data_IF_496763998765
#
_entry.id   IF_496763998765
#
_cell.length_a   1.000
_cell.length_b   1.000
_cell.length_c   1.000
_cell.angle_alpha   90.00
_cell.angle_beta   90.00
_cell.angle_gamma   90.00
#
_symmetry.space_group_name_H-M   'P 1'
#
loop_
_entity.id
_entity.type
_entity.pdbx_description
1 polymer ?
#
# COMPACT_ATOMS: atom_id res chain seq x y z
N UNK A 1 30.12 84.00 23.43
CA UNK A 1 31.49 83.62 22.97
C UNK A 1 31.51 81.81 22.66
N UNK A 2 31.01 81.58 21.00
CA UNK A 2 32.59 81.24 20.36
C UNK A 2 32.99 79.80 20.66
N UNK A 3 32.89 78.63 20.25
CA UNK A 3 33.28 77.76 18.69
C UNK A 3 32.47 76.97 18.23
N UNK A 4 31.99 76.91 17.18
CA UNK A 4 32.87 75.88 16.00
C UNK A 4 32.68 74.43 16.00
N UNK A 5 32.13 73.99 15.17
CA UNK A 5 32.64 72.25 15.16
C UNK A 5 33.69 72.59 13.97
N UNK A 6 34.32 71.46 14.04
CA UNK A 6 34.08 70.16 12.64
C UNK A 6 34.14 69.05 13.01
N UNK A 7 33.79 67.97 12.01
CA UNK A 7 33.73 67.24 11.23
C UNK A 7 34.58 65.72 10.90
N UNK A 8 34.01 64.91 10.14
CA UNK A 8 34.75 63.80 9.76
C UNK A 8 34.35 62.58 10.71
N UNK A 9 33.97 61.35 10.60
CA UNK A 9 34.19 60.33 9.49
C UNK A 9 33.60 59.47 9.40
N UNK A 10 32.82 59.32 7.71
CA UNK A 10 31.88 58.03 7.43
C UNK A 10 32.77 56.62 8.02
N UNK A 11 32.20 55.46 8.42
CA UNK A 11 32.34 54.51 8.46
C UNK A 11 31.12 53.61 7.61
N UNK A 12 31.07 53.20 6.39
CA UNK A 12 29.60 52.28 5.76
C UNK A 12 29.79 51.38 6.55
N UNK A 13 28.41 51.13 6.41
CA UNK A 13 27.85 49.73 7.06
C UNK A 13 27.40 49.20 5.81
N UNK A 14 27.24 48.13 5.54
CA UNK A 14 26.83 46.92 4.53
C UNK A 14 25.31 46.81 4.28
N UNK A 15 24.92 47.12 3.34
CA UNK A 15 23.31 47.63 3.31
C UNK A 15 22.47 45.94 2.53
N UNK A 16 21.94 45.96 4.06
CA UNK A 16 21.24 44.64 4.14
C UNK A 16 19.53 44.69 3.75
N UNK A 17 19.92 43.85 2.33
CA UNK A 17 18.82 44.19 1.16
C UNK A 17 17.80 43.22 1.94
N UNK A 18 17.00 44.23 2.45
CA UNK A 18 15.26 43.37 2.76
C UNK A 18 14.33 42.61 1.75
N UNK A 19 14.95 41.14 1.54
CA UNK A 19 13.78 40.93 0.89
C UNK A 19 12.55 40.68 1.84
N UNK A 20 11.57 41.49 0.91
CA UNK A 20 10.13 41.46 1.65
C UNK A 20 9.85 39.85 1.33
N UNK A 21 9.14 39.04 2.60
CA UNK A 21 8.27 38.13 2.79
C UNK A 21 7.18 37.94 1.45
N UNK A 22 7.26 37.28 0.45
CA UNK A 22 6.33 37.18 -0.54
C UNK A 22 5.48 36.30 0.49
N UNK A 23 4.30 37.04 0.23
CA UNK A 23 2.97 36.34 0.82
C UNK A 23 2.28 35.69 0.20
N UNK A 24 2.45 34.36 0.64
CA UNK A 24 1.97 33.13 -0.22
C UNK A 24 0.15 33.24 -0.27
N UNK A 25 0.09 33.60 -0.94
CA UNK A 25 -1.32 33.58 -1.12
C UNK A 25 -1.96 32.19 -0.78
N UNK A 26 -2.98 31.53 -0.12
CA UNK A 26 -3.42 30.43 0.33
C UNK A 26 -4.27 29.99 -1.25
N UNK A 27 -3.84 28.42 -1.70
CA UNK A 27 -4.57 27.98 -2.84
C UNK A 27 -5.77 28.48 -2.70
N UNK A 28 -6.37 28.62 -3.76
CA UNK A 28 -7.69 28.42 -3.93
C UNK A 28 -8.44 27.10 -3.45
N UNK A 29 -9.43 27.09 -2.42
CA UNK A 29 -10.44 25.91 -2.48
C UNK A 29 -10.82 25.76 -3.78
N UNK A 30 -10.10 24.14 -3.75
CA UNK A 30 -10.96 23.67 -5.42
C UNK A 30 -12.58 23.52 -4.65
N UNK A 31 -13.53 24.08 -5.32
CA UNK A 31 -15.05 23.80 -5.19
C UNK A 31 -15.42 22.68 -5.28
N UNK A 32 -16.55 22.30 -4.42
CA UNK A 32 -16.62 20.59 -4.75
C UNK A 32 -17.10 20.16 -6.31
N UNK A 33 -17.43 20.95 -7.02
CA UNK A 33 -17.46 21.15 -8.40
C UNK A 33 -16.32 20.55 -9.48
N UNK A 34 -15.06 21.95 -8.77
CA UNK A 34 -13.52 21.36 -9.38
C UNK A 34 -13.10 19.83 -9.09
N UNK A 35 -13.22 19.39 -8.07
CA UNK A 35 -12.85 17.84 -7.28
C UNK A 35 -13.49 16.84 -8.41
N UNK A 36 -14.99 16.82 -8.27
CA UNK A 36 -15.81 15.99 -9.28
C UNK A 36 -15.67 15.81 -10.88
N UNK A 37 -14.94 17.33 -11.41
CA UNK A 37 -14.88 17.42 -12.77
C UNK A 37 -13.48 16.85 -13.06
N UNK A 38 -12.18 16.98 -12.00
CA UNK A 38 -11.19 16.65 -11.85
C UNK A 38 -10.78 15.18 -11.51
N UNK A 39 -11.91 14.01 -10.61
CA UNK A 39 -12.25 13.29 -10.92
C UNK A 39 -12.82 12.65 -12.12
N UNK A 40 -13.54 13.08 -12.78
CA UNK A 40 -14.61 13.17 -13.92
C UNK A 40 -13.03 13.31 -15.52
N UNK A 41 -12.48 14.29 -15.37
CA UNK A 41 -11.04 14.44 -16.23
C UNK A 41 -10.16 13.21 -15.88
N UNK A 42 -9.80 12.17 -14.95
CA UNK A 42 -9.07 10.96 -14.73
C UNK A 42 -9.92 10.27 -15.64
N UNK A 43 -10.95 10.08 -15.20
CA UNK A 43 -12.00 8.68 -15.93
C UNK A 43 -11.79 9.04 -17.24
N UNK A 44 -11.80 10.67 -17.64
CA UNK A 44 -11.88 10.65 -19.27
C UNK A 44 -10.73 10.19 -19.78
N UNK A 45 -9.87 10.05 -19.25
CA UNK A 45 -8.34 10.09 -19.58
C UNK A 45 -7.95 8.72 -20.09
N UNK A 46 -9.36 7.52 -20.15
CA UNK A 46 -8.81 6.28 -20.71
C UNK A 46 -10.09 6.23 -22.27
N UNK A 47 -9.45 6.65 -23.34
CA UNK A 47 -9.41 5.66 -24.64
C UNK A 47 -8.76 5.15 -25.37
N UNK A 48 -8.73 3.85 -25.11
CA UNK A 48 -7.36 2.99 -26.24
C UNK A 48 -7.88 3.72 -27.88
N UNK A 49 -7.26 4.16 -28.00
CA UNK A 49 -7.36 4.51 -29.86
C UNK A 49 -6.62 3.03 -30.40
N UNK A 50 -7.26 2.35 -30.43
CA UNK A 50 -6.35 1.12 -31.70
C UNK A 50 -6.28 1.81 -32.83
N UNK A 51 -4.70 2.10 -33.16
CA UNK A 51 -4.79 2.22 -34.41
C UNK A 51 -3.78 1.34 -34.63
N UNK A 52 -3.70 0.30 -35.62
CA UNK A 52 -2.78 -0.50 -36.44
C UNK A 52 -2.38 0.42 -37.22
N UNK A 53 -0.52 -0.25 -37.34
CA UNK A 53 0.24 -0.12 -37.87
C UNK A 53 1.20 -1.45 -38.11
N UNK A 54 0.99 -2.40 -38.83
CA UNK A 54 1.71 -3.04 -38.71
C UNK A 54 2.64 -2.91 -40.06
N UNK A 55 3.46 -2.46 -40.32
CA UNK A 55 5.10 -3.18 -41.17
C UNK A 55 6.78 -2.49 -41.14
N UNK A 56 7.06 -3.47 -41.90
CA UNK A 56 8.93 -3.37 -41.41
C UNK A 56 9.89 -3.29 -40.59
N UNK A 57 9.84 -4.73 -39.96
CA UNK A 57 11.31 -5.40 -39.58
C UNK A 57 10.97 -6.42 -39.32
N UNK A 58 10.99 -7.57 -40.65
CA UNK A 58 11.02 -8.39 -40.81
C UNK A 58 12.08 -9.11 -41.78
N UNK A 59 13.62 -8.06 -42.39
CA UNK A 59 14.41 -8.38 -43.07
C UNK A 59 15.63 -7.53 -42.82
N UNK A 60 16.07 -8.40 -41.46
CA UNK A 60 17.35 -8.43 -41.41
C UNK A 60 17.90 -9.64 -40.18
N UNK A 61 17.53 -10.90 -40.34
CA UNK A 61 17.72 -11.94 -40.03
C UNK A 61 18.38 -13.10 -40.53
N UNK A 62 19.09 -12.64 -41.61
CA UNK A 62 19.68 -14.21 -42.22
C UNK A 62 21.42 -13.16 -42.73
N UNK A 63 21.92 -13.12 -41.69
CA UNK A 63 23.33 -12.91 -41.31
C UNK A 63 24.16 -12.84 -40.20
N UNK A 64 24.48 -14.17 -39.41
CA UNK A 64 25.35 -14.30 -38.33
C UNK A 64 25.17 -15.75 -38.29
N UNK A 65 25.64 -16.77 -38.77
CA UNK A 65 26.43 -17.84 -38.20
C UNK A 65 27.59 -18.12 -38.77
N UNK A 66 28.63 -18.12 -38.01
CA UNK A 66 30.15 -18.50 -37.86
C UNK A 66 30.83 -17.54 -36.65
N UNK A 67 31.06 -18.37 -35.85
CA UNK A 67 32.36 -18.23 -34.87
C UNK A 67 32.05 -18.21 -33.34
N UNK A 68 32.38 -19.32 -32.44
CA UNK A 68 31.97 -19.37 -31.14
C UNK A 68 33.42 -18.58 -30.85
N UNK A 69 32.98 -17.64 -30.56
CA UNK A 69 33.48 -16.58 -30.20
C UNK A 69 33.13 -15.82 -28.68
N UNK A 70 33.56 -15.74 -27.64
CA UNK A 70 33.42 -15.14 -26.56
C UNK A 70 32.60 -13.84 -26.57
N UNK A 71 31.66 -13.86 -26.10
CA UNK A 71 30.12 -12.82 -26.00
C UNK A 71 30.50 -11.58 -25.06
N UNK A 72 31.09 -10.32 -25.27
CA UNK A 72 31.19 -9.41 -24.42
C UNK A 72 29.95 -8.79 -23.95
N UNK A 73 28.61 -9.03 -24.67
CA UNK A 73 27.96 -8.75 -24.41
C UNK A 73 26.96 -9.42 -23.34
N UNK A 74 27.16 -10.56 -22.52
CA UNK A 74 26.81 -11.71 -21.10
C UNK A 74 27.46 -10.61 -20.36
N UNK A 75 28.99 -10.24 -20.29
CA UNK A 75 29.15 -9.51 -19.07
C UNK A 75 29.40 -8.37 -19.10
N UNK A 76 28.20 -7.73 -20.36
CA UNK A 76 28.03 -6.45 -20.19
C UNK A 76 26.44 -6.37 -19.67
N UNK A 77 25.90 -7.28 -20.13
CA UNK A 77 24.48 -7.75 -18.90
C UNK A 77 24.49 -7.88 -17.71
N UNK A 78 25.61 -9.17 -17.12
CA UNK A 78 25.62 -9.17 -15.87
C UNK A 78 26.10 -7.77 -15.02
N UNK A 79 27.25 -7.16 -15.53
CA UNK A 79 27.47 -5.93 -15.23
C UNK A 79 26.01 -4.81 -14.99
N UNK A 80 25.42 -4.70 -16.05
CA UNK A 80 24.26 -3.80 -16.12
C UNK A 80 23.58 -4.42 -14.98
N UNK A 81 23.42 -5.79 -14.98
CA UNK A 81 22.00 -6.21 -14.01
C UNK A 81 22.64 -6.37 -12.36
N UNK A 82 24.27 -6.20 -12.24
CA UNK A 82 24.36 -5.33 -10.86
C UNK A 82 24.60 -4.09 -10.65
N UNK A 83 24.56 -2.81 -11.55
CA UNK A 83 24.32 -1.28 -11.74
C UNK A 83 23.46 -0.91 -11.51
N UNK A 84 22.57 -2.23 -11.69
CA UNK A 84 21.16 -1.79 -11.69
C UNK A 84 20.24 -1.63 -10.27
N UNK A 85 20.72 -2.29 -9.57
CA UNK A 85 20.56 -2.49 -7.79
C UNK A 85 20.97 -1.00 -7.50
N UNK A 86 22.37 -1.00 -7.86
CA UNK A 86 23.30 -0.09 -6.97
C UNK A 86 22.65 1.68 -7.50
N UNK A 87 22.13 1.71 -8.43
CA UNK A 87 22.06 2.98 -8.85
C UNK A 87 20.20 2.97 -8.10
N UNK A 88 19.24 1.81 -8.04
CA UNK A 88 18.46 2.25 -6.92
C UNK A 88 18.90 2.25 -6.15
N UNK A 89 19.71 2.10 -5.12
CA UNK A 89 20.25 1.72 -3.71
C UNK A 89 20.84 3.28 -3.66
N UNK A 90 21.10 4.35 -4.61
CA UNK A 90 21.93 5.42 -4.37
C UNK A 90 20.19 6.64 -4.54
N UNK A 91 19.74 5.74 -5.37
CA UNK A 91 18.51 6.61 -5.69
C UNK A 91 17.57 6.38 -4.42
N UNK A 92 17.66 5.43 -4.05
CA UNK A 92 17.23 5.08 -2.38
C UNK A 92 17.39 5.58 -1.14
N UNK A 93 18.52 5.99 -1.42
CA UNK A 93 19.16 6.78 -0.26
C UNK A 93 19.22 8.23 -0.57
N UNK A 94 18.90 8.91 -1.80
CA UNK A 94 18.92 10.40 -2.48
C UNK A 94 17.73 11.06 -2.51
N UNK A 95 17.05 10.24 -3.23
CA UNK A 95 15.94 10.78 -3.97
C UNK A 95 14.23 9.66 -3.87
N UNK A 96 13.93 9.13 -2.64
CA UNK A 96 13.20 8.04 -2.63
C UNK A 96 12.31 7.96 -2.88
N UNK A 97 11.71 9.90 -3.36
CA UNK A 97 10.35 9.83 -4.06
C UNK A 97 10.43 9.39 -5.97
N UNK A 98 11.22 9.12 -5.96
CA UNK A 98 11.35 8.75 -7.31
C UNK A 98 11.45 7.39 -8.20
N UNK A 99 11.57 6.91 -6.36
CA UNK A 99 11.25 5.07 -7.32
C UNK A 99 10.26 4.80 -7.40
N UNK A 100 10.26 3.67 -8.08
CA UNK A 100 9.08 2.53 -8.75
C UNK A 100 7.94 2.40 -7.45
N UNK A 101 6.89 2.34 -7.38
CA UNK A 101 6.41 2.00 -6.17
C UNK A 101 5.73 0.84 -5.46
N UNK A 102 6.19 -0.14 -6.40
CA UNK A 102 6.05 -1.50 -5.81
C UNK A 102 7.85 -1.72 -5.14
N UNK A 103 8.76 -1.08 -5.81
CA UNK A 103 10.22 -0.99 -4.88
C UNK A 103 10.17 -0.05 -3.68
N UNK A 104 9.24 0.74 -3.38
CA UNK A 104 9.22 1.33 -2.49
C UNK A 104 8.59 0.54 -1.10
N UNK A 105 7.64 -0.19 -1.36
CA UNK A 105 6.81 -0.79 -0.60
C UNK A 105 7.55 -2.40 -0.37
N UNK A 106 8.51 -2.65 -1.31
CA UNK A 106 9.22 -4.18 -0.94
C UNK A 106 10.58 -3.65 -0.14
N UNK A 107 11.02 -2.61 -0.15
CA UNK A 107 12.30 -2.00 1.13
C UNK A 107 11.35 -2.10 1.79
N UNK A 108 10.05 -1.16 1.89
CA UNK A 108 9.17 -1.16 3.01
C UNK A 108 9.45 -2.85 3.96
N UNK A 109 8.70 -3.67 3.29
CA UNK A 109 8.36 -4.65 3.88
C UNK A 109 9.23 -5.30 4.06
N UNK A 110 10.89 -5.01 3.60
CA UNK A 110 12.07 -6.20 3.53
C UNK A 110 12.64 -6.49 5.26
N UNK A 111 12.27 -5.34 6.21
CA UNK A 111 12.43 -5.59 7.62
C UNK A 111 11.97 -6.77 8.31
N UNK A 112 9.99 -6.49 8.46
CA UNK A 112 9.59 -7.72 8.73
C UNK A 112 9.70 -8.88 7.85
N UNK A 113 9.88 -8.73 7.01
CA UNK A 113 10.17 -10.09 5.86
C UNK A 113 11.45 -11.06 6.87
N UNK A 114 12.72 -10.03 6.95
CA UNK A 114 13.93 -10.48 7.62
C UNK A 114 13.54 -10.92 8.90
N UNK A 115 12.91 -10.56 9.83
CA UNK A 115 12.64 -10.27 11.07
C UNK A 115 11.63 -11.72 11.03
N UNK A 116 11.11 -12.09 10.23
CA UNK A 116 9.86 -13.09 9.96
C UNK A 116 10.87 -14.53 9.57
N UNK A 117 11.71 -14.42 8.95
CA UNK A 117 12.42 -15.54 8.59
C UNK A 117 13.61 -15.88 9.74
N UNK A 118 13.60 -14.47 10.46
CA UNK A 118 14.83 -14.87 11.86
C UNK A 118 14.21 -15.79 13.03
N UNK A 119 12.87 -15.33 12.86
CA UNK A 119 12.01 -15.73 14.16
C UNK A 119 11.33 -17.90 14.09
N UNK A 120 10.77 -16.98 12.97
CA UNK A 120 9.84 -18.63 12.50
C UNK A 120 10.62 -19.17 11.08
N UNK A 121 11.88 -18.97 11.16
CA UNK A 121 12.81 -20.35 10.44
C UNK A 121 12.08 -20.75 9.38
N UNK A 122 12.04 -21.70 9.11
CA UNK A 122 11.88 -22.65 7.80
C UNK A 122 10.73 -22.76 7.16
N UNK A 123 9.17 -22.25 8.75
CA UNK A 123 8.27 -22.00 8.33
C UNK A 123 7.60 -21.01 7.65
N UNK A 124 8.78 -19.57 7.74
CA UNK A 124 8.68 -18.33 7.28
C UNK A 124 9.09 -18.95 5.86
N UNK A 125 10.35 -19.66 5.66
CA UNK A 125 10.82 -19.89 3.88
C UNK A 125 9.35 -20.73 3.46
N UNK A 126 9.03 -21.17 3.94
CA UNK A 126 7.72 -22.40 3.09
C UNK A 126 6.96 -21.00 2.53
N UNK A 127 6.25 -20.27 3.42
CA UNK A 127 5.53 -19.42 3.38
C UNK A 127 5.84 -18.58 2.64
N UNK A 128 6.96 -17.98 2.52
CA UNK A 128 7.59 -16.45 1.44
C UNK A 128 7.62 -17.32 -0.04
N UNK A 129 7.95 -18.68 0.16
CA UNK A 129 8.48 -19.14 -1.08
C UNK A 129 7.15 -19.58 -2.06
N UNK A 130 5.97 -20.11 -0.87
CA UNK A 130 4.47 -20.37 -1.94
C UNK A 130 4.37 -18.13 -1.96
N UNK A 131 4.44 -17.58 -1.74
CA UNK A 131 3.80 -15.90 -2.06
C UNK A 131 4.64 -15.73 -3.41
N UNK A 132 5.94 -16.17 -3.31
CA UNK A 132 6.63 -15.49 -4.07
C UNK A 132 6.17 -16.35 -5.37
N UNK A 133 6.19 -17.53 -5.78
CA UNK A 133 6.40 -18.48 -6.88
C UNK A 133 4.77 -17.82 -7.02
N UNK A 134 3.55 -17.84 -6.46
CA UNK A 134 2.22 -17.72 -7.17
C UNK A 134 2.37 -16.36 -7.43
N UNK A 135 3.12 -15.08 -7.19
CA UNK A 135 2.86 -13.86 -6.95
C UNK A 135 3.88 -13.38 -8.70
N UNK A 136 5.02 -14.00 -8.44
CA UNK A 136 5.63 -14.20 -9.65
C UNK A 136 5.37 -14.95 -11.13
N UNK A 137 4.64 -16.45 -10.86
CA UNK A 137 3.76 -16.79 -11.59
C UNK A 137 3.20 -16.34 -12.52
N UNK A 138 2.06 -15.23 -11.37
CA UNK A 138 1.32 -14.88 -12.04
C UNK A 138 1.09 -13.47 -12.53
N UNK A 139 2.58 -13.04 -12.46
CA UNK A 139 3.03 -11.97 -13.22
C UNK A 139 3.52 -12.04 -14.42
N UNK A 140 4.21 -13.85 -14.48
CA UNK A 140 4.36 -13.43 -15.85
C UNK A 140 3.13 -14.39 -16.64
N UNK A 141 2.28 -14.84 -16.40
CA UNK A 141 1.14 -15.01 -16.94
C UNK A 141 0.16 -13.67 -17.77
N UNK A 142 0.05 -12.79 -16.61
CA UNK A 142 -0.40 -11.37 -16.58
C UNK A 142 0.27 -11.26 -18.39
N UNK A 143 2.11 -10.70 -17.94
CA UNK A 143 2.42 -10.37 -19.25
C UNK A 143 2.31 -11.18 -19.95
N UNK A 144 2.22 -12.02 -20.34
CA UNK A 144 2.30 -13.23 -21.34
C UNK A 144 0.42 -12.94 -21.92
N UNK A 145 -0.50 -13.23 -21.18
CA UNK A 145 -1.84 -13.34 -21.80
C UNK A 145 -2.30 -11.58 -22.47
N UNK A 146 -1.14 -10.56 -21.43
CA UNK A 146 -1.95 -9.17 -21.74
C UNK A 146 -1.32 -8.45 -22.31
N UNK A 147 0.26 -9.08 -22.95
CA UNK A 147 1.56 -7.89 -23.40
C UNK A 147 0.88 -6.87 -24.75
N UNK A 148 -0.61 -6.49 -24.99
CA UNK A 148 -0.80 -5.68 -25.48
C UNK A 148 -1.75 -4.66 -25.26
N UNK A 149 -2.06 -4.68 -23.64
CA UNK A 149 -3.45 -4.57 -23.31
C UNK A 149 -3.41 -3.50 -21.96
N UNK A 150 -2.36 -3.93 -21.06
CA UNK A 150 -1.56 -3.61 -19.98
C UNK A 150 -0.19 -2.32 -19.96
N UNK A 151 -0.22 -0.81 -20.71
CA UNK A 151 0.50 -0.03 -21.21
C UNK A 151 1.36 -0.34 -19.98
N UNK A 152 1.24 -0.74 -18.42
CA UNK A 152 2.57 -0.43 -17.63
C UNK A 152 1.63 -1.60 -16.54
N UNK A 153 2.56 -2.08 -16.01
CA UNK A 153 2.39 -3.25 -14.62
C UNK A 153 1.94 -2.29 -13.40
N UNK A 154 1.76 -1.67 -12.81
CA UNK A 154 1.49 -1.57 -11.63
C UNK A 154 -0.02 -1.88 -11.10
N UNK A 155 0.02 -2.77 -9.80
CA UNK A 155 1.32 -2.97 -8.58
C UNK A 155 1.45 -4.45 -8.97
N UNK A 156 2.36 -4.58 -8.46
CA UNK A 156 2.99 -6.06 -8.48
C UNK A 156 1.84 -7.47 -7.80
N UNK A 157 1.46 -8.75 -7.95
CA UNK A 157 0.59 -9.30 -7.80
C UNK A 157 1.33 -9.83 -6.26
N UNK A 158 3.22 -10.03 -6.84
CA UNK A 158 4.07 -10.27 -5.85
C UNK A 158 3.30 -9.70 -4.92
N UNK A 159 3.96 -8.42 -4.94
CA UNK A 159 3.37 -7.10 -3.55
C UNK A 159 1.76 -7.91 -2.98
N UNK A 160 1.26 -7.94 -3.49
CA UNK A 160 -0.48 -8.57 -3.03
C UNK A 160 -0.07 -10.12 -2.23
N UNK A 161 0.61 -10.81 -2.98
CA UNK A 161 0.35 -11.95 -2.14
C UNK A 161 1.58 -12.14 -0.72
N UNK A 162 2.48 -11.38 -0.81
CA UNK A 162 3.05 -11.34 0.43
C UNK A 162 2.53 -10.91 1.56
N UNK A 163 2.18 -9.78 1.17
CA UNK A 163 1.08 -9.01 1.80
C UNK A 163 0.11 -9.75 2.36
N UNK A 164 -0.46 -10.74 1.60
CA UNK A 164 -1.52 -11.59 2.24
C UNK A 164 -1.26 -12.37 3.08
N UNK A 165 0.23 -13.10 2.47
CA UNK A 165 0.61 -14.42 3.29
C UNK A 165 1.77 -13.48 4.92
N UNK A 166 2.04 -12.41 4.42
CA UNK A 166 2.47 -11.45 6.09
C UNK A 166 1.74 -11.50 7.39
N UNK A 167 0.68 -11.67 7.18
CA UNK A 167 -0.57 -11.66 8.47
C UNK A 167 -1.25 -13.33 8.49
N UNK A 168 -0.49 -14.15 7.73
CA UNK A 168 -0.79 -15.88 7.86
C UNK A 168 -0.04 -15.99 9.58
N UNK A 169 -0.42 -16.96 10.43
CA UNK A 169 0.46 -17.22 11.77
C UNK A 169 0.92 -18.51 11.19
N UNK A 170 2.51 -18.39 11.64
CA UNK A 170 3.01 -19.54 11.76
C UNK A 170 2.27 -21.06 12.02
N UNK A 171 1.23 -21.21 12.66
CA UNK A 171 0.64 -22.72 13.05
C UNK A 171 -0.03 -23.34 11.84
N UNK A 172 -0.34 -22.22 10.53
CA UNK A 172 -1.62 -22.19 9.78
C UNK A 172 -0.68 -23.30 8.62
N UNK A 173 -1.66 -23.90 7.69
CA UNK A 173 -1.58 -24.70 6.90
C UNK A 173 -0.56 -24.06 5.84
N UNK A 174 0.36 -24.76 4.87
CA UNK A 174 1.15 -24.13 3.97
C UNK A 174 -0.58 -23.99 2.88
N UNK A 175 -1.72 -24.70 3.06
CA UNK A 175 -2.38 -24.78 1.68
C UNK A 175 -3.09 -23.38 2.16
N UNK A 176 -3.79 -23.08 3.38
CA UNK A 176 -4.29 -22.04 3.94
C UNK A 176 -3.55 -20.62 2.84
N UNK A 177 -2.10 -20.84 3.38
CA UNK A 177 -1.46 -19.57 2.60
C UNK A 177 -1.31 -19.44 1.10
N UNK A 178 -1.36 -20.89 0.55
CA UNK A 178 -1.56 -20.91 -1.29
C UNK A 178 -2.84 -20.12 -1.45
N UNK A 179 -4.04 -20.67 -0.77
CA UNK A 179 -5.32 -19.98 -1.12
C UNK A 179 -5.34 -18.38 -0.25
N UNK A 180 -4.85 -17.91 0.00
CA UNK A 180 -4.35 -16.46 0.77
C UNK A 180 -3.84 -15.86 -0.64
N UNK A 181 -2.21 -16.21 -1.35
CA UNK A 181 -1.69 -15.91 -2.03
C UNK A 181 -2.39 -15.84 -3.56
N UNK A 182 -3.05 -16.92 -3.88
CA UNK A 182 -3.67 -17.08 -5.13
C UNK A 182 -5.18 -16.07 -5.61
N UNK A 183 -5.64 -16.16 -4.43
CA UNK A 183 -7.11 -15.11 -4.20
C UNK A 183 -6.18 -13.56 -4.13
N UNK A 184 -5.23 -13.09 -3.42
CA UNK A 184 -4.83 -12.06 -3.30
C UNK A 184 -4.28 -11.47 -4.57
N UNK A 185 -3.72 -12.36 -5.50
CA UNK A 185 -2.82 -12.24 -6.76
C UNK A 185 -3.98 -11.94 -7.81
N UNK A 186 -5.59 -13.10 -7.83
CA UNK A 186 -6.87 -12.72 -8.58
C UNK A 186 -7.04 -11.66 -8.33
N UNK A 187 -7.58 -11.35 -7.07
CA UNK A 187 -8.16 -9.77 -6.87
C UNK A 187 -6.86 -8.84 -7.10
N UNK A 188 -5.72 -8.71 -7.38
CA UNK A 188 -4.89 -7.87 -7.93
C UNK A 188 -5.02 -7.27 -9.29
N UNK A 189 -5.08 -8.23 -9.66
CA UNK A 189 -4.87 -8.68 -11.29
C UNK A 189 -6.72 -8.20 -11.81
N UNK A 190 -7.63 -8.64 -11.23
CA UNK A 190 -8.99 -8.34 -11.48
C UNK A 190 -8.98 -6.71 -11.19
N UNK A 191 -8.13 -5.82 -10.24
CA UNK A 191 -8.16 -4.63 -10.08
C UNK A 191 -7.42 -4.00 -10.73
N UNK A 192 -6.35 -4.40 -11.32
CA UNK A 192 -5.43 -3.84 -12.42
C UNK A 192 -6.19 -4.16 -13.86
N UNK A 193 -6.82 -4.37 -14.25
CA UNK A 193 -7.64 -4.77 -15.44
C UNK A 193 -8.51 -4.27 -15.78
N UNK A 194 -9.50 -4.55 -14.72
CA UNK A 194 -11.08 -3.78 -14.49
C UNK A 194 -11.41 -2.47 -13.66
N UNK A 195 -10.72 -2.24 -12.31
CA UNK A 195 -10.78 -1.38 -11.69
C UNK A 195 -9.99 -0.79 -10.74
N UNK A 196 -9.26 -0.08 -12.10
CA UNK A 196 -7.77 0.11 -11.02
C UNK A 196 -7.97 1.42 -10.22
N UNK A 197 -8.98 1.99 -10.22
CA UNK A 197 -9.44 3.23 -9.16
C UNK A 197 -9.57 2.72 -7.88
N UNK A 198 -9.75 1.06 -7.86
CA UNK A 198 -9.49 0.66 -6.47
C UNK A 198 -8.66 1.06 -5.48
N UNK A 199 -8.31 1.26 -4.05
CA UNK A 199 -7.23 2.03 -3.81
C UNK A 199 -7.56 1.16 -2.67
N UNK A 200 -7.23 -0.12 -2.42
CA UNK A 200 -7.24 -0.93 -1.48
C UNK A 200 -6.49 -2.24 -1.78
N UNK A 201 -5.41 -3.05 -0.84
CA UNK A 201 -4.67 -4.02 -0.77
C UNK A 201 -5.31 -4.80 -0.71
N UNK A 202 -4.85 -5.47 -1.94
CA UNK A 202 -6.06 -7.40 -2.69
C UNK A 202 -5.18 -8.05 -1.64
N UNK A 203 -3.91 -8.34 -0.89
CA UNK A 203 -3.47 -8.96 0.05
C UNK A 203 -3.98 -9.28 1.32
N UNK A 204 -4.42 -7.50 1.94
CA UNK A 204 -5.10 -7.71 3.10
C UNK A 204 -6.85 -7.82 3.21
N UNK A 205 -7.32 -8.31 1.79
CA UNK A 205 -8.76 -8.36 1.50
C UNK A 205 -9.09 -9.88 1.21
N UNK A 206 -7.85 -10.33 0.83
CA UNK A 206 -7.85 -11.90 0.27
C UNK A 206 -7.73 -12.29 1.90
N UNK A 207 -6.39 -12.29 2.19
CA UNK A 207 -6.69 -12.43 4.02
C UNK A 207 -7.91 -12.48 4.91
N UNK A 208 -8.27 -11.29 5.26
CA UNK A 208 -9.41 -10.86 5.68
C UNK A 208 -10.71 -12.34 4.98
N UNK A 209 -10.94 -11.82 3.86
CA UNK A 209 -12.15 -13.28 2.92
C UNK A 209 -12.02 -14.86 3.33
N UNK A 210 -10.57 -15.31 3.59
CA UNK A 210 -9.89 -16.68 3.88
C UNK A 210 -10.28 -16.34 5.39
N UNK A 211 -10.23 -15.87 5.74
CA UNK A 211 -9.97 -15.73 7.47
C UNK A 211 -11.54 -16.12 7.53
N UNK A 212 -12.65 -14.84 7.08
CA UNK A 212 -13.79 -15.22 7.40
C UNK A 212 -14.26 -16.76 7.10
N UNK A 213 -13.92 -17.12 5.68
CA UNK A 213 -14.88 -18.35 5.01
C UNK A 213 -14.34 -19.20 5.64
N UNK A 214 -13.04 -19.34 6.65
CA UNK A 214 -12.31 -21.03 6.94
C UNK A 214 -12.49 -20.40 8.75
N UNK A 215 -13.48 -19.31 8.89
CA UNK A 215 -13.63 -19.02 10.79
C UNK A 215 -12.55 -19.61 11.18
N UNK A 216 -11.23 -18.87 10.94
CA UNK A 216 -9.82 -18.38 11.33
C UNK A 216 -8.95 -19.16 11.24
N UNK A 217 -8.75 -20.30 10.20
CA UNK A 217 -7.82 -21.25 10.02
C UNK A 217 -6.62 -20.48 9.72
N UNK A 218 -6.64 -18.81 9.00
CA UNK A 218 -4.87 -18.45 8.83
C UNK A 218 -4.19 -18.08 10.27
N UNK A 219 -5.20 -17.88 11.46
CA UNK A 219 -5.05 -17.24 12.73
C UNK A 219 -4.48 -18.14 13.99
N UNK A 220 -4.25 -19.78 12.98
CA UNK A 220 -3.25 -20.17 13.78
C UNK A 220 -1.64 -20.53 13.86
N UNK A 221 -1.10 -19.42 15.26
CA UNK A 221 0.28 -19.10 15.29
C UNK A 221 0.59 -20.17 16.52
N UNK A 222 1.57 -20.30 16.30
CA UNK A 222 3.16 -21.28 17.11
C UNK A 222 3.93 -20.55 17.76
N UNK A 223 4.59 -20.59 18.89
CA UNK A 223 5.51 -20.02 19.44
C UNK A 223 7.21 -20.41 18.96
N UNK A 224 7.43 -18.98 18.37
CA UNK A 224 9.07 -19.50 17.41
C UNK A 224 9.59 -19.96 19.01
N UNK A 225 10.17 -20.12 19.58
CA UNK A 225 10.74 -20.52 20.66
C UNK A 225 10.78 -21.87 20.99
N UNK A 226 9.53 -22.57 20.79
CA UNK A 226 8.83 -24.16 20.91
C UNK A 226 8.65 -24.82 20.45
N UNK A 227 8.02 -24.00 18.90
CA UNK A 227 7.29 -24.39 17.80
C UNK A 227 5.85 -25.07 18.03
N UNK A 228 5.26 -25.19 19.23
CA UNK A 228 4.24 -25.10 20.08
C UNK A 228 3.28 -24.49 19.76
N UNK A 229 1.62 -24.91 19.05
CA UNK A 229 0.68 -23.66 19.08
C UNK A 229 0.45 -23.38 20.08
N UNK A 230 0.61 -22.03 20.40
CA UNK A 230 0.04 -21.20 21.24
C UNK A 230 -0.96 -19.76 20.85
N UNK A 231 -1.99 -19.84 21.43
CA UNK A 231 -2.59 -18.54 21.51
C UNK A 231 -2.21 -17.10 21.22
N UNK A 232 -3.14 -16.12 20.53
CA UNK A 232 -2.73 -14.81 20.34
C UNK A 232 -2.42 -14.32 21.93
N UNK A 233 -1.42 -13.77 22.00
CA UNK A 233 -0.90 -13.19 23.10
C UNK A 233 -1.87 -11.87 23.64
N UNK A 234 -2.75 -11.14 22.90
CA UNK A 234 -3.86 -10.20 23.07
C UNK A 234 -5.06 -11.00 23.58
N UNK A 235 -5.35 -11.72 23.19
CA UNK A 235 -6.64 -12.50 23.56
C UNK A 235 -6.58 -13.14 24.34
N UNK A 236 -5.14 -13.82 24.83
CA UNK A 236 -5.02 -14.64 26.28
C UNK A 236 -4.90 -13.25 27.52
N UNK A 237 -4.68 -12.15 27.29
CA UNK A 237 -4.89 -11.08 27.73
C UNK A 237 -5.91 -10.88 28.49
N UNK A 238 -7.36 -11.20 28.19
CA UNK A 238 -8.74 -10.82 28.25
C UNK A 238 -8.94 -11.96 28.73
N UNK A 239 -8.92 -13.46 28.54
CA UNK A 239 -9.34 -14.40 29.22
C UNK A 239 -8.38 -14.74 30.51
N UNK A 240 -7.04 -14.08 30.74
CA UNK A 240 -6.03 -14.18 31.99
C UNK A 240 -5.03 -12.84 32.32
N UNK A 241 -6.03 -12.05 32.72
CA UNK A 241 -5.40 -10.94 32.93
C UNK A 241 -3.81 -10.63 33.83
N UNK A 242 -3.74 -11.81 34.03
CA UNK A 242 -2.57 -11.98 35.97
C UNK A 242 -1.70 -12.75 35.17
N UNK A 243 -1.34 -13.31 33.86
CA UNK A 243 -0.49 -14.29 33.61
C UNK A 243 0.98 -12.69 33.24
N UNK A 244 2.01 -12.78 33.95
CA UNK A 244 2.85 -11.92 33.87
C UNK A 244 3.76 -12.84 32.85
N UNK A 245 3.93 -13.70 32.15
CA UNK A 245 5.19 -14.68 31.50
C UNK A 245 4.67 -14.67 30.21
N UNK A 246 3.20 -14.06 29.76
CA UNK A 246 2.80 -14.47 27.86
C UNK A 246 3.48 -13.19 27.41
N UNK A 247 3.17 -12.15 28.36
CA UNK A 247 3.68 -10.36 27.48
C UNK A 247 4.26 -9.44 28.50
N UNK A 248 5.62 -10.02 27.97
CA UNK A 248 6.62 -9.29 28.13
C UNK A 248 7.27 -8.37 26.85
N UNK A 249 6.95 -6.84 27.58
CA UNK A 249 7.19 -6.24 26.49
C UNK A 249 8.20 -5.92 24.98
N UNK A 250 9.15 -6.60 25.75
CA UNK A 250 10.80 -7.15 25.18
C UNK A 250 10.69 -8.18 24.04
N UNK A 251 9.76 -9.05 24.11
CA UNK A 251 9.34 -10.25 23.57
C UNK A 251 8.43 -9.34 22.46
N UNK A 252 8.00 -8.89 22.58
CA UNK A 252 6.61 -7.90 21.65
C UNK A 252 6.92 -7.17 20.59
N UNK A 253 8.16 -6.22 21.34
CA UNK A 253 9.38 -5.41 20.62
C UNK A 253 10.11 -6.15 19.51
N UNK A 254 10.14 -7.26 20.15
CA UNK A 254 11.33 -7.97 19.17
C UNK A 254 10.78 -8.66 17.94
N UNK A 255 9.11 -9.03 18.88
CA UNK A 255 8.46 -10.30 17.95
C UNK A 255 8.69 -11.54 18.16
N UNK A 256 9.14 -11.82 19.38
CA UNK A 256 9.87 -13.60 19.68
C UNK A 256 8.47 -13.58 20.27
N UNK A 257 7.24 -13.90 19.58
CA UNK A 257 5.99 -14.10 20.07
C UNK A 257 5.22 -15.28 19.38
N UNK A 258 4.14 -15.54 19.68
CA UNK A 258 2.76 -15.81 18.65
C UNK A 258 2.19 -14.92 18.28
N UNK A 259 2.09 -15.13 16.46
CA UNK A 259 2.18 -14.16 15.55
C UNK A 259 2.02 -14.74 14.34
N UNK A 260 1.82 -13.45 13.23
CA UNK A 260 1.65 -13.46 11.86
C UNK A 260 3.33 -13.27 11.33
N UNK A 261 3.86 -14.55 10.38
CA UNK A 261 4.94 -14.74 10.41
C UNK A 261 5.64 -13.57 9.66
N UNK A 262 4.95 -12.36 9.33
CA UNK A 262 5.92 -11.44 8.67
C UNK A 262 5.75 -10.09 9.49
N UNK A 263 4.50 -9.69 10.12
CA UNK A 263 4.03 -8.92 10.91
C UNK A 263 4.29 -8.99 12.69
N UNK A 264 4.59 -9.96 12.90
CA UNK A 264 5.11 -10.06 14.34
C UNK A 264 5.72 -8.89 15.18
N UNK A 265 7.22 -8.44 14.82
CA UNK A 265 7.77 -8.03 15.18
C UNK A 265 7.37 -6.21 15.07
N UNK A 266 7.08 -5.63 15.95
CA UNK A 266 6.96 -3.93 15.87
C UNK A 266 8.55 -3.36 15.86
N UNK A 267 9.38 -3.76 15.80
CA UNK A 267 10.76 -2.93 15.67
C UNK A 267 10.76 -2.92 14.32
N UNK A 268 10.38 -4.62 13.54
CA UNK A 268 11.05 -4.76 12.07
C UNK A 268 9.82 -3.68 11.45
N UNK A 269 8.25 -3.61 11.83
CA UNK A 269 7.55 -2.82 11.31
C UNK A 269 7.69 -1.43 11.72
N UNK A 270 8.17 -1.18 12.98
CA UNK A 270 8.47 0.56 13.13
C UNK A 270 9.71 1.19 11.48
N UNK A 271 10.45 0.30 11.63
CA UNK A 271 11.64 0.81 10.52
C UNK A 271 11.41 0.65 8.84
N UNK A 272 10.40 -0.31 8.92
CA UNK A 272 9.07 0.15 7.22
C UNK A 272 8.86 1.13 7.26
N UNK A 273 7.85 1.65 7.87
CA UNK A 273 6.84 2.69 8.57
C UNK A 273 7.70 3.99 8.79
N UNK A 274 8.69 3.83 9.29
CA UNK A 274 9.79 4.97 9.46
C UNK A 274 10.20 4.83 7.24
N UNK A 275 10.80 4.23 6.72
CA UNK A 275 11.07 4.37 5.47
C UNK A 275 9.89 4.67 4.66
N UNK A 276 8.56 4.32 4.51
CA UNK A 276 7.34 5.01 4.19
C UNK A 276 7.59 6.22 4.46
N UNK A 277 7.64 7.12 5.62
CA UNK A 277 8.06 8.35 6.15
C UNK A 277 8.87 9.11 5.26
N UNK A 278 10.34 8.84 5.30
CA UNK A 278 11.15 9.06 4.51
C UNK A 278 11.17 9.18 2.97
N UNK A 279 10.27 8.00 2.77
CA UNK A 279 9.98 8.28 1.25
C UNK A 279 8.68 8.65 0.62
N UNK A 280 7.90 9.92 1.61
CA UNK A 280 7.48 10.98 1.87
C UNK A 280 5.82 9.80 0.97
N UNK A 281 5.39 8.30 1.45
CA UNK A 281 4.24 7.43 1.15
C UNK A 281 3.58 7.67 2.36
N UNK A 282 4.25 7.67 3.08
CA UNK A 282 3.15 7.84 4.48
C UNK A 282 2.43 8.78 4.73
N UNK A 283 1.10 8.92 5.04
CA UNK A 283 0.18 9.73 5.21
C UNK A 283 0.45 9.47 7.08
N UNK A 284 1.06 11.08 7.65
CA UNK A 284 0.52 10.73 8.92
C UNK A 284 0.03 11.56 9.61
N UNK A 285 -1.15 12.07 8.91
CA UNK A 285 -2.37 12.37 9.29
C UNK A 285 -3.37 10.99 9.82
N UNK A 286 -3.43 10.06 8.70
CA UNK A 286 -3.65 8.97 9.06
C UNK A 286 -3.57 7.63 10.07
N UNK A 287 -1.90 8.23 10.50
CA UNK A 287 -1.48 6.96 11.22
C UNK A 287 -1.67 7.41 12.33
N UNK A 288 -1.64 9.21 12.65
CA UNK A 288 -1.74 10.16 14.08
C UNK A 288 -3.56 9.77 14.10
N UNK A 289 -4.58 9.59 13.82
CA UNK A 289 -5.54 9.61 13.56
C UNK A 289 -5.63 8.05 14.01
N UNK A 290 -5.32 7.19 13.91
CA UNK A 290 -5.36 5.79 14.27
C UNK A 290 -4.46 5.41 15.54
N UNK A 291 -3.63 6.23 15.91
CA UNK A 291 -2.81 6.24 17.10
C UNK A 291 -4.08 6.86 18.07
N UNK A 292 -4.73 7.65 18.02
CA UNK A 292 -5.67 8.87 18.83
C UNK A 292 -6.99 8.20 18.77
N UNK A 293 -7.64 7.22 18.03
CA UNK A 293 -8.74 6.33 17.65
C UNK A 293 -8.68 5.39 18.96
N UNK A 294 -7.25 4.67 18.61
CA UNK A 294 -6.52 3.54 19.48
C UNK A 294 -6.34 3.67 21.02
N UNK A 295 -5.62 5.02 21.33
CA UNK A 295 -5.08 5.57 22.52
C UNK A 295 -7.15 5.69 23.22
N UNK A 296 -8.05 6.73 22.77
CA UNK A 296 -9.61 6.69 23.08
C UNK A 296 -10.06 5.63 23.76
N UNK A 297 -9.83 4.26 22.77
CA UNK A 297 -10.39 2.75 23.03
C UNK A 297 -9.70 2.29 24.00
N UNK A 298 -8.29 2.55 24.53
CA UNK A 298 -7.92 2.30 25.72
C UNK A 298 -8.13 3.09 26.52
N UNK A 299 -7.89 4.50 26.71
CA UNK A 299 -8.59 4.84 27.78
C UNK A 299 -9.84 4.68 28.65
N UNK A 300 -10.81 4.85 27.46
CA UNK A 300 -12.67 4.26 27.90
C UNK A 300 -12.01 3.09 28.26
N UNK A 301 -11.56 2.40 28.23
CA UNK A 301 -11.44 0.39 29.24
C UNK A 301 -10.68 0.87 30.08
N UNK A 302 -9.78 1.34 30.39
CA UNK A 302 -8.60 1.96 31.61
C UNK A 302 -7.95 0.76 31.34
N UNK A 303 -7.32 0.42 30.37
CA UNK A 303 -6.70 -0.58 29.66
C UNK A 303 -4.89 -0.06 29.81
N UNK A 304 -4.11 -0.84 29.82
CA UNK A 304 -2.72 -0.39 29.87
C UNK A 304 -2.12 -0.36 28.44
N UNK A 305 -1.64 0.93 28.26
CA UNK A 305 -1.25 1.83 27.09
C UNK A 305 -0.22 0.69 26.45
N UNK A 306 0.74 0.59 26.86
CA UNK A 306 1.80 -0.17 26.69
C UNK A 306 1.53 -1.80 26.33
N UNK A 307 0.60 -2.29 26.70
CA UNK A 307 -0.18 -3.67 26.62
C UNK A 307 -0.65 -3.40 25.02
N UNK A 308 -1.36 -2.86 24.87
CA UNK A 308 -2.37 -2.70 23.98
C UNK A 308 -1.88 -2.21 22.34
N UNK A 309 -1.04 -1.00 22.39
CA UNK A 309 -0.07 -0.60 21.59
C UNK A 309 0.92 -1.16 21.16
N UNK A 310 2.25 -2.16 21.57
CA UNK A 310 2.78 -2.53 21.42
C UNK A 310 2.57 -4.10 20.41
N UNK A 311 2.07 -3.65 19.99
CA UNK A 311 1.37 -4.96 18.94
C UNK A 311 2.52 -4.33 17.70
N UNK A 312 3.18 -5.13 17.07
CA UNK A 312 3.36 -5.49 15.60
C UNK A 312 2.69 -5.73 14.48
N UNK A 313 1.71 -6.74 14.75
CA UNK A 313 0.39 -6.87 13.59
C UNK A 313 -0.49 -5.07 13.46
N UNK A 314 -0.76 -5.25 14.49
CA UNK A 314 -1.45 -3.53 14.41
C UNK A 314 -0.61 -2.75 13.76
N UNK A 315 0.22 -2.69 14.40
CA UNK A 315 0.96 -1.43 13.38
C UNK A 315 1.61 -1.47 11.84
N UNK A 316 1.82 -2.84 11.11
CA UNK A 316 1.83 -3.46 9.85
C UNK A 316 0.58 -3.20 9.30
N UNK A 317 -0.55 -3.85 9.84
CA UNK A 317 -1.51 -2.98 9.00
C UNK A 317 -2.13 -1.66 8.89
N UNK A 318 -1.95 -0.60 9.79
CA UNK A 318 -2.48 0.21 10.35
C UNK A 318 -0.98 1.26 9.61
N UNK A 319 0.51 1.04 9.92
CA UNK A 319 1.02 1.83 9.19
C UNK A 319 1.63 1.51 8.09
N UNK A 320 1.79 0.39 7.43
CA UNK A 320 2.76 0.22 5.67
C UNK A 320 1.22 0.06 5.42
N UNK A 321 -0.22 -0.39 5.83
CA UNK A 321 -1.46 -0.66 4.20
C UNK A 321 -2.06 0.88 4.43
N UNK A 322 -2.88 1.05 5.80
CA UNK A 322 -3.96 2.00 5.61
C UNK A 322 -2.84 3.45 5.45
N UNK A 323 -2.20 3.64 6.36
CA UNK A 323 -1.66 5.36 6.09
C UNK A 323 -0.91 5.10 4.66
N UNK A 324 -0.72 4.14 4.00
CA UNK A 324 -0.05 4.36 2.89
C UNK A 324 -1.12 5.43 1.85
N UNK A 325 -0.66 6.40 1.59
CA UNK A 325 -1.07 7.57 0.75
C UNK A 325 -1.60 6.55 -0.86
N UNK A 326 -1.31 5.93 -0.94
CA UNK A 326 -2.11 5.11 -2.38
C UNK A 326 -3.13 4.64 -2.25
N UNK A 327 -3.44 3.76 -0.89
CA UNK A 327 -4.46 3.29 -0.65
C UNK A 327 -5.65 4.59 -0.35
N UNK A 328 -4.84 5.76 -0.02
CA UNK A 328 -6.22 6.77 0.63
C UNK A 328 -7.25 7.56 -0.31
N UNK A 329 -8.01 8.07 -0.23
CA UNK A 329 -8.90 8.82 -0.78
C UNK A 329 -8.41 9.95 -1.10
N UNK A 330 -8.69 10.97 -2.09
CA UNK A 330 -7.96 12.36 -2.66
C UNK A 330 -8.51 12.91 -1.74
N UNK A 331 -9.52 13.02 -1.21
CA UNK A 331 -9.71 14.20 0.18
C UNK A 331 -9.54 14.15 1.00
N UNK A 332 -8.37 14.71 1.91
CA UNK A 332 -8.00 15.74 2.63
C UNK A 332 -8.90 15.22 3.48
N UNK A 333 -10.15 15.80 3.77
CA UNK A 333 -10.60 16.43 5.28
C UNK A 333 -11.53 14.52 5.78
N UNK A 334 -11.42 13.31 5.13
CA UNK A 334 -11.68 12.31 5.26
C UNK A 334 -10.73 11.74 6.16
N UNK A 335 -9.76 11.57 5.44
CA UNK A 335 -8.31 10.71 6.26
C UNK A 335 -7.88 10.72 7.56
N UNK A 336 -8.68 11.89 8.41
CA UNK A 336 -8.02 11.92 9.83
C UNK A 336 -9.09 11.53 10.62
N UNK A 337 -10.84 11.40 10.14
CA UNK A 337 -11.83 10.24 10.49
C UNK A 337 -11.62 8.99 10.01
N UNK A 338 -10.90 8.53 8.98
CA UNK A 338 -10.99 7.05 8.66
C UNK A 338 -9.83 6.48 9.55
N UNK A 339 -8.68 7.19 9.38
CA UNK A 339 -7.82 6.97 10.85
C UNK A 339 -8.06 6.70 11.86
N UNK A 340 -9.05 7.48 12.92
CA UNK A 340 -9.37 7.31 14.04
C UNK A 340 -10.57 6.97 13.92
N UNK A 341 -11.73 6.69 13.22
CA UNK A 341 -12.52 5.29 13.14
C UNK A 341 -11.86 3.65 12.72
N UNK A 342 -10.87 3.97 12.17
CA UNK A 342 -10.12 2.33 12.04
C UNK A 342 -9.33 2.34 13.57
N UNK A 343 -8.38 3.13 14.25
CA UNK A 343 -7.83 2.91 15.34
C UNK A 343 -9.48 2.36 16.44
N UNK A 344 -10.07 3.51 16.48
CA UNK A 344 -11.17 2.56 17.64
C UNK A 344 -11.81 1.78 17.88
N UNK A 345 -11.85 1.17 16.36
CA UNK A 345 -12.89 -0.39 15.83
C UNK A 345 -11.22 -1.23 16.34
N UNK A 346 -10.38 -1.22 15.83
CA UNK A 346 -8.85 -2.30 16.04
C UNK A 346 -8.81 -2.77 16.94
N UNK A 347 -8.94 -1.28 18.45
CA UNK A 347 -8.73 -1.77 19.68
C UNK A 347 -10.03 -1.92 20.39
N UNK A 348 -11.18 -1.03 20.13
CA UNK A 348 -12.44 -1.12 20.89
C UNK A 348 -13.02 -2.50 20.43
N UNK A 349 -12.49 -3.49 19.48
CA UNK A 349 -13.24 -4.76 19.57
C UNK A 349 -12.73 -5.42 20.22
N UNK A 350 -11.55 -5.47 20.84
CA UNK A 350 -10.71 -6.24 21.41
C UNK A 350 -11.68 -6.80 22.94
N UNK A 351 -12.64 -5.24 23.30
CA UNK A 351 -13.83 -6.01 24.54
C UNK A 351 -14.24 -7.41 24.44
N UNK A 352 -14.39 -7.52 23.09
CA UNK A 352 -15.53 -8.47 22.69
C UNK A 352 -14.77 -9.50 22.52
N UNK A 353 -13.81 -9.92 23.15
CA UNK A 353 -12.93 -11.52 22.97
C UNK A 353 -11.75 -11.02 21.36
N UNK A 354 -11.99 -10.22 20.57
CA UNK A 354 -11.15 -9.97 19.18
C UNK A 354 -9.53 -10.16 19.48
N UNK A 355 -9.00 -10.69 19.52
CA UNK A 355 -7.24 -10.46 19.18
C UNK A 355 -6.73 -9.90 18.45
N UNK A 356 -5.75 -9.85 18.10
CA UNK A 356 -4.90 -8.99 16.72
C UNK A 356 -5.64 -9.10 15.63
N UNK A 357 -6.47 -10.14 14.87
CA UNK A 357 -7.24 -10.34 14.41
C UNK A 357 -8.27 -8.92 14.05
N UNK A 358 -8.51 -8.29 14.98
CA UNK A 358 -9.60 -7.30 15.12
C UNK A 358 -8.72 -6.40 14.35
N UNK A 359 -7.72 -5.81 14.21
CA UNK A 359 -6.80 -4.58 13.68
C UNK A 359 -6.92 -5.36 11.76
N UNK A 360 -6.62 -6.67 11.42
CA UNK A 360 -6.63 -6.95 10.16
C UNK A 360 -8.29 -6.61 9.36
N UNK A 361 -8.85 -7.13 9.92
CA UNK A 361 -10.81 -7.26 10.31
C UNK A 361 -10.82 -5.68 9.61
N UNK A 362 -10.89 -4.94 10.83
CA UNK A 362 -11.61 -3.37 10.62
C UNK A 362 -10.72 -2.46 9.49
N UNK A 363 -9.41 -2.92 8.95
CA UNK A 363 -8.47 -2.01 7.97
C UNK A 363 -9.10 -2.89 6.67
N UNK A 364 -9.15 -3.79 7.07
CA UNK A 364 -9.58 -4.96 5.49
C UNK A 364 -11.22 -4.00 5.43
N UNK A 365 -12.00 -4.37 6.52
CA UNK A 365 -13.14 -3.40 5.89
C UNK A 365 -13.26 -2.08 5.81
N UNK A 366 -12.77 -1.28 6.19
CA UNK A 366 -12.17 0.14 5.75
C UNK A 366 -12.20 0.40 4.62
N UNK A 367 -11.17 -0.77 4.13
CA UNK A 367 -10.83 -0.25 2.51
C UNK A 367 -11.77 -1.53 1.75
N UNK A 368 -12.55 -2.27 1.76
CA UNK A 368 -13.77 -2.81 1.31
C UNK A 368 -14.60 -1.69 0.91
N UNK A 369 -15.10 -1.52 2.45
CA UNK A 369 -16.05 -0.04 2.42
C UNK A 369 -15.52 0.81 1.17
N UNK A 370 -14.79 1.58 1.20
CA UNK A 370 -13.78 2.39 -0.09
C UNK A 370 -13.67 1.60 -1.06
N UNK A 371 -13.44 0.50 -1.38
CA UNK A 371 -13.25 0.40 -2.78
C UNK A 371 -14.92 -0.01 -3.23
N UNK A 372 -16.01 -0.48 -2.69
CA UNK A 372 -17.44 -0.50 -2.62
C UNK A 372 -17.88 0.96 -3.38
N UNK A 373 -17.42 1.71 -2.45
CA UNK A 373 -18.01 2.91 -2.93
C UNK A 373 -17.24 3.54 -4.51
N UNK A 374 -15.93 3.23 -4.44
CA UNK A 374 -15.30 3.57 -5.84
C UNK A 374 -16.27 3.45 -7.12
N UNK A 375 -16.48 1.82 -6.57
CA UNK A 375 -17.72 0.76 -7.79
C UNK A 375 -18.75 1.48 -7.99
N UNK A 376 -19.47 1.62 -7.08
CA UNK A 376 -20.72 2.71 -7.42
C UNK A 376 -20.84 3.72 -7.61
N UNK A 377 -19.68 4.60 -7.61
CA UNK A 377 -19.34 6.03 -8.00
C UNK A 377 -19.12 6.03 -9.72
N UNK A 378 -18.06 4.94 -9.68
CA UNK A 378 -17.84 4.52 -11.44
C UNK A 378 -19.20 4.00 -11.81
N UNK A 379 -19.71 2.89 -11.32
CA UNK A 379 -20.83 2.40 -12.45
C UNK A 379 -21.99 3.30 -12.32
N UNK A 380 -22.17 4.15 -11.61
CA UNK A 380 -23.00 5.61 -11.80
C UNK A 380 -22.82 6.29 -12.92
N UNK A 381 -21.55 6.92 -12.87
CA UNK A 381 -21.08 7.55 -14.07
C UNK A 381 -21.26 7.16 -15.33
N UNK A 382 -20.57 5.45 -15.41
CA UNK A 382 -21.11 5.10 -16.80
C UNK A 382 -22.76 4.80 -17.49
N UNK A 383 -23.14 4.73 -16.00
CA UNK A 383 -24.82 4.42 -16.18
C UNK A 383 -25.14 5.96 -16.46
N UNK A 384 -24.42 7.23 -16.12
CA UNK A 384 -25.16 8.33 -16.91
C UNK A 384 -24.58 8.75 -18.19
N UNK A 385 -23.42 8.22 -18.72
CA UNK A 385 -22.86 8.11 -20.21
C UNK A 385 -23.91 7.54 -21.02
N UNK A 386 -23.97 6.62 -20.67
CA UNK A 386 -25.12 5.50 -21.49
C UNK A 386 -26.70 6.20 -21.28
N UNK A 387 -26.99 6.42 -20.42
CA UNK A 387 -28.08 7.73 -20.95
C UNK A 387 -27.72 8.69 -21.61
N UNK A 388 -27.05 9.29 -21.28
CA UNK A 388 -26.24 10.31 -22.64
C UNK A 388 -26.77 10.44 -23.54
N UNK A 389 -26.01 9.08 -24.01
CA UNK A 389 -25.84 8.31 -24.99
C UNK A 389 -26.81 7.77 -25.94
N UNK A 390 -28.05 6.95 -25.24
CA UNK A 390 -29.58 7.03 -25.55
C UNK A 390 -30.19 7.83 -25.76
N UNK A 391 -30.35 9.05 -25.01
CA UNK A 391 -31.04 10.26 -25.44
C UNK A 391 -30.77 11.10 -26.46
N UNK A 392 -29.31 11.23 -26.79
CA UNK A 392 -28.74 12.10 -28.04
C UNK A 392 -29.08 11.07 -29.45
N UNK A 393 -28.79 9.53 -29.17
CA UNK A 393 -29.40 8.86 -30.02
C UNK A 393 -30.80 8.83 -30.49
N UNK A 394 -31.90 8.94 -29.56
CA UNK A 394 -33.59 9.10 -29.57
C UNK A 394 -33.50 10.58 -30.21
N UNK A 395 -32.80 11.36 -29.87
CA UNK A 395 -32.82 12.81 -31.04
C UNK A 395 -32.59 12.93 -32.26
N UNK A 396 -31.41 12.55 -32.27
CA UNK A 396 -30.77 11.91 -33.55
C UNK A 396 -32.46 11.15 -34.53
N UNK A 397 -32.32 10.32 -34.24
CA UNK A 397 -33.70 9.42 -34.79
C UNK A 397 -34.62 10.51 -35.12
N UNK A 398 -35.35 11.00 -33.96
CA UNK A 398 -36.56 12.11 -34.64
C UNK A 398 -36.16 13.28 -35.02
N UNK A 399 -34.85 13.95 -35.29
CA UNK A 399 -34.55 14.86 -36.15
C UNK A 399 -34.71 14.11 -37.96
N UNK A 400 -34.53 12.53 -38.04
CA UNK A 400 -33.80 11.98 -39.01
C UNK A 400 -35.56 11.79 -39.34
N UNK A 401 -36.10 11.40 -38.86
CA UNK A 401 -37.89 10.98 -39.03
C UNK A 401 -38.47 12.68 -39.53
N UNK A 402 -38.18 13.57 -39.17
CA UNK A 402 -38.56 14.87 -39.38
C UNK A 402 -38.30 15.41 -40.71
N UNK A 403 -36.86 15.41 -41.40
CA UNK A 403 -36.37 15.20 -42.73
C UNK A 403 -37.35 14.41 -43.44
N UNK A 404 -37.49 12.89 -42.91
CA UNK A 404 -37.70 12.14 -44.07
C UNK A 404 -39.37 12.02 -44.66
N UNK A 405 -39.90 12.96 -43.73
CA UNK A 405 -41.75 13.53 -43.42
C UNK A 405 -41.54 14.90 -44.42
N UNK A 406 -40.98 15.18 -45.15
CA UNK A 406 -40.59 16.46 -45.39
C UNK A 406 -39.84 16.33 -46.90
#
# INVERSE_FOLDING_TARGET
MAAKRPMSTRAGAPQIRRVRPRRTRPAPQASRQDVCEEATRACRLSPNKVRGRASARWLAITTRLRLIAYNPNVLARLKAWLHRPAAWLDQAAFSPASLRDDLITGIALAPTIVAGLVIFKIRAVEMLAIALALGIGAHLVARWVWRHDIPRPQPSAVIAAIVGVALVGGGASLVTSAEIAVLAVILELLRARYISAIRAQAGLLAFAAVAIVTRGAPLAYTNPATGKPFPDPIALWYVQPSLPASYDPVTLYVGNVAGPVFATSLLAVAIGIAWLAYSRRLSLVVAVGFLAGAVVAIGAFHWDYVAHLDSGPTWFVAGLLLADRRNLPASWAIRPVLGLGAGLLAVGLRVRGYGIEAAFLTVAGVQAVMAIVVVLMWAASLGRERWQRNRRLRQREAQLRAVKSA
#
